data_IF_382870903845
#
_entry.id   IF_382870903845
#
_cell.length_a   1.000
_cell.length_b   1.000
_cell.length_c   1.000
_cell.angle_alpha   90.00
_cell.angle_beta   90.00
_cell.angle_gamma   90.00
#
_symmetry.space_group_name_H-M   'P 1'
#
loop_
_entity.id
_entity.type
_entity.pdbx_description
1 polymer ?
#
# COMPACT_ATOMS: atom_id res chain seq x y z
N UNK A 1 23.23 10.22 12.76
CA UNK A 1 22.67 8.71 13.42
C UNK A 1 22.61 8.25 12.02
N UNK A 2 23.22 7.66 11.47
CA UNK A 2 22.72 7.02 9.76
C UNK A 2 21.25 6.19 9.48
N UNK A 3 20.40 6.62 9.76
CA UNK A 3 19.17 5.84 9.10
C UNK A 3 19.40 4.73 8.21
N UNK A 4 18.79 3.60 8.43
CA UNK A 4 18.96 2.45 7.51
C UNK A 4 17.48 2.02 7.46
N UNK A 5 16.74 2.41 5.92
CA UNK A 5 15.52 2.36 5.61
C UNK A 5 15.63 0.96 4.88
N UNK A 6 14.39 -0.10 5.63
CA UNK A 6 14.28 -1.47 4.89
C UNK A 6 12.62 -1.14 3.52
N UNK A 7 12.92 -0.74 2.82
CA UNK A 7 12.29 -1.23 1.62
C UNK A 7 11.51 -2.27 1.24
N UNK A 8 10.78 -1.96 0.16
CA UNK A 8 10.29 -3.06 -0.64
C UNK A 8 10.95 -3.82 -1.44
N UNK A 9 10.86 -5.40 -1.93
CA UNK A 9 11.55 -5.87 -2.58
C UNK A 9 11.78 -4.82 -4.23
N UNK A 10 12.88 -4.98 -5.17
CA UNK A 10 12.82 -4.64 -6.93
C UNK A 10 11.44 -5.90 -7.25
N UNK A 11 10.94 -5.47 -8.28
CA UNK A 11 10.20 -6.62 -9.08
C UNK A 11 11.04 -7.77 -9.30
N UNK A 12 12.59 -7.19 -9.77
CA UNK A 12 13.42 -8.76 -10.09
C UNK A 12 12.93 -9.75 -9.04
N UNK A 13 14.05 -8.76 -7.63
CA UNK A 13 13.62 -9.29 -6.68
C UNK A 13 12.45 -10.37 -5.91
N UNK A 14 11.25 -9.74 -6.31
CA UNK A 14 10.36 -10.31 -5.71
C UNK A 14 9.83 -11.45 -6.97
N UNK A 15 9.68 -11.26 -8.21
CA UNK A 15 9.53 -12.20 -8.92
C UNK A 15 10.32 -13.52 -9.00
N UNK A 16 11.83 -13.17 -8.64
CA UNK A 16 12.81 -14.46 -8.28
C UNK A 16 12.71 -14.81 -6.97
N UNK A 17 11.92 -14.35 -5.67
CA UNK A 17 11.65 -14.96 -4.85
C UNK A 17 10.64 -15.78 -4.67
N UNK A 18 9.39 -15.46 -5.62
CA UNK A 18 7.71 -15.95 -6.42
C UNK A 18 8.96 -17.23 -6.83
N UNK A 19 9.49 -17.23 -7.73
CA UNK A 19 10.00 -18.39 -8.55
C UNK A 19 10.30 -19.21 -7.68
N UNK A 20 11.84 -18.60 -7.24
CA UNK A 20 12.96 -19.59 -6.97
C UNK A 20 13.22 -20.40 -5.48
N UNK A 21 12.45 -19.18 -4.91
CA UNK A 21 12.11 -19.96 -3.25
C UNK A 21 10.88 -20.52 -2.70
N UNK A 22 9.63 -20.07 -3.64
CA UNK A 22 8.49 -20.33 -3.32
C UNK A 22 7.41 -21.29 -4.80
N UNK A 23 8.84 -21.97 -5.60
CA UNK A 23 8.45 -22.45 -6.34
C UNK A 23 6.79 -22.44 -7.14
N UNK A 24 6.27 -21.04 -7.69
CA UNK A 24 5.62 -20.88 -7.97
C UNK A 24 5.59 -20.94 -9.68
N UNK A 25 4.61 -20.70 -10.54
CA UNK A 25 4.61 -20.53 -11.81
C UNK A 25 5.22 -19.10 -12.20
N UNK A 26 5.50 -18.05 -12.90
CA UNK A 26 6.15 -16.77 -13.79
C UNK A 26 5.01 -16.43 -13.18
N UNK A 27 4.19 -16.78 -14.23
CA UNK A 27 3.12 -16.24 -14.65
C UNK A 27 1.85 -15.68 -13.34
N UNK A 28 1.99 -16.76 -12.27
CA UNK A 28 1.60 -16.75 -11.14
C UNK A 28 2.01 -15.65 -10.16
N UNK A 29 3.37 -15.50 -10.24
CA UNK A 29 4.56 -14.80 -9.51
C UNK A 29 3.98 -13.10 -9.96
N UNK A 30 4.14 -13.00 -11.14
CA UNK A 30 3.81 -11.69 -11.81
C UNK A 30 2.60 -11.18 -11.14
N UNK A 31 1.51 -12.19 -11.30
CA UNK A 31 -0.12 -11.47 -10.87
C UNK A 31 0.00 -11.19 -9.41
N UNK A 32 0.93 -11.97 -8.49
CA UNK A 32 0.85 -11.81 -7.35
C UNK A 32 2.02 -10.14 -6.86
N UNK A 33 3.04 -10.09 -7.52
CA UNK A 33 3.65 -9.36 -7.51
C UNK A 33 2.67 -7.47 -8.11
N UNK A 34 2.33 -7.68 -9.03
CA UNK A 34 1.04 -6.81 -9.40
C UNK A 34 0.15 -6.64 -8.00
N UNK A 35 -0.69 -7.16 -7.41
CA UNK A 35 -1.70 -6.88 -6.37
C UNK A 35 -0.81 -6.36 -5.43
N UNK A 36 0.42 -7.30 -4.81
CA UNK A 36 0.76 -7.03 -3.30
C UNK A 36 2.13 -6.31 -3.05
N UNK A 37 2.76 -5.92 -4.16
CA UNK A 37 3.80 -5.37 -4.33
C UNK A 37 5.23 -6.47 -3.89
N UNK A 38 6.54 -5.87 -3.89
CA UNK A 38 7.60 -5.93 -3.64
C UNK A 38 7.63 -6.29 -2.27
N UNK A 39 6.79 -6.27 -0.99
CA UNK A 39 6.65 -6.07 0.45
C UNK A 39 6.69 -8.04 0.88
N UNK A 40 7.92 -8.05 1.13
CA UNK A 40 7.91 -9.74 1.35
C UNK A 40 6.82 -10.43 2.46
N UNK A 41 6.79 -10.12 3.37
CA UNK A 41 5.21 -10.50 4.43
C UNK A 41 4.07 -10.68 2.97
N UNK A 42 3.92 -9.79 2.42
CA UNK A 42 2.59 -9.70 1.74
C UNK A 42 2.87 -10.73 0.46
N UNK A 43 3.70 -11.12 -0.33
CA UNK A 43 4.02 -11.92 -1.32
C UNK A 43 4.39 -13.03 -0.44
N UNK A 44 5.10 -13.24 0.46
CA UNK A 44 4.73 -14.58 1.23
C UNK A 44 3.55 -15.09 1.46
N UNK A 45 2.62 -14.32 2.15
CA UNK A 45 1.33 -14.65 2.49
C UNK A 45 0.01 -14.83 1.18
N UNK A 46 0.36 -14.36 0.18
CA UNK A 46 -0.39 -14.07 -1.12
C UNK A 46 0.37 -15.30 -1.94
N UNK A 47 1.45 -15.72 -1.73
CA UNK A 47 2.03 -17.07 -2.23
C UNK A 47 2.08 -18.34 -1.52
N UNK A 48 1.51 -18.26 0.27
CA UNK A 48 1.02 -19.56 1.09
C UNK A 48 -0.13 -19.54 0.15
N UNK A 49 -1.04 -18.97 0.32
CA UNK A 49 -2.65 -19.33 -0.16
C UNK A 49 -2.90 -19.61 -1.41
N UNK A 50 -2.05 -19.47 -2.36
CA UNK A 50 -1.80 -19.54 -3.59
C UNK A 50 -1.53 -21.54 -3.68
N UNK A 51 -0.64 -21.73 -3.05
CA UNK A 51 0.28 -23.04 -3.18
C UNK A 51 -0.65 -23.80 -1.99
N UNK A 52 -1.35 -23.83 -0.88
CA UNK A 52 -2.68 -24.25 -0.42
C UNK A 52 -3.78 -24.26 -1.09
N UNK A 53 -3.79 -24.19 -3.44
CA UNK A 53 -4.32 -24.05 -3.64
C UNK A 53 -6.21 -23.18 -3.68
N UNK A 54 -5.85 -22.06 -3.11
CA UNK A 54 -6.89 -20.95 -3.13
C UNK A 54 -6.71 -20.17 -4.66
N UNK A 55 -7.73 -19.55 -5.47
CA UNK A 55 -7.56 -19.24 -6.53
C UNK A 55 -7.47 -17.90 -6.35
N UNK A 56 -6.90 -17.41 -7.33
CA UNK A 56 -6.24 -15.80 -7.63
C UNK A 56 -7.39 -14.86 -7.23
N UNK A 57 -8.46 -15.06 -7.38
CA UNK A 57 -9.31 -14.12 -7.00
C UNK A 57 -10.16 -13.67 -6.30
N UNK A 58 -9.85 -15.12 -5.13
CA UNK A 58 -10.54 -14.77 -3.88
C UNK A 58 -9.17 -14.35 -2.62
N UNK A 59 -8.07 -15.20 -2.88
CA UNK A 59 -7.07 -13.99 -2.40
C UNK A 59 -6.93 -12.97 -2.79
N UNK A 60 -7.32 -12.13 -3.65
CA UNK A 60 -7.52 -10.70 -4.00
C UNK A 60 -8.54 -10.08 -3.27
N UNK A 61 -9.70 -11.04 -3.47
CA UNK A 61 -10.64 -10.16 -2.75
C UNK A 61 -10.45 -10.01 -1.22
N UNK A 62 -10.01 -11.20 -0.49
CA UNK A 62 -9.49 -11.56 1.04
C UNK A 62 -8.70 -9.87 1.15
N UNK A 63 -7.74 -9.69 -0.07
CA UNK A 63 -6.31 -8.64 0.25
C UNK A 63 -7.19 -7.22 0.32
N UNK A 64 -7.55 -6.96 -0.51
CA UNK A 64 -8.59 -6.02 -0.86
C UNK A 64 -9.64 -5.32 0.53
N UNK A 65 -10.16 -6.69 1.14
CA UNK A 65 -11.26 -6.40 1.98
C UNK A 65 -10.74 -6.07 3.19
N UNK A 66 -9.06 -6.56 3.47
CA UNK A 66 -8.02 -6.24 4.80
C UNK A 66 -8.05 -4.40 4.68
N UNK A 67 -7.71 -4.42 3.35
CA UNK A 67 -6.88 -3.12 2.88
C UNK A 67 -8.51 -2.19 3.08
N UNK A 68 -9.36 -2.59 2.72
CA UNK A 68 -10.73 -1.28 3.44
C UNK A 68 -11.05 -1.64 4.48
N UNK A 69 -10.75 -2.04 5.27
CA UNK A 69 -10.92 -2.52 6.71
C UNK A 69 -9.65 -1.30 7.47
N UNK A 70 -8.42 -1.24 6.98
CA UNK A 70 -7.07 -0.04 7.32
C UNK A 70 -8.01 1.12 7.10
N UNK A 71 -8.62 1.46 5.74
CA UNK A 71 -9.07 2.79 5.20
C UNK A 71 -10.16 2.87 6.47
N UNK A 72 -11.20 2.06 6.59
CA UNK A 72 -12.18 2.33 7.68
C UNK A 72 -11.12 3.00 9.01
N UNK A 73 -10.90 2.11 10.11
CA UNK A 73 -9.57 1.71 10.63
C UNK A 73 -8.58 3.64 11.02
N UNK A 74 -8.55 4.10 9.68
CA UNK A 74 -7.89 5.81 9.50
C UNK A 74 -9.24 6.41 9.40
N UNK A 75 -9.94 6.18 9.23
CA UNK A 75 -11.70 7.29 9.27
C UNK A 75 -11.17 7.47 7.79
N UNK A 76 -11.11 7.23 6.50
CA UNK A 76 -10.71 7.69 4.96
C UNK A 76 -11.82 6.93 4.38
N UNK A 77 -12.76 6.45 4.67
CA UNK A 77 -14.00 6.47 3.73
C UNK A 77 -15.10 7.67 3.74
N UNK A 78 -15.96 7.52 3.00
CA UNK A 78 -17.14 8.79 2.86
C UNK A 78 -17.56 9.17 4.01
N UNK A 79 -17.89 10.31 4.89
CA UNK A 79 -18.49 10.59 6.18
C UNK A 79 -18.16 10.48 7.22
N UNK A 80 -16.47 10.25 6.75
CA UNK A 80 -15.57 9.71 8.26
C UNK A 80 -14.36 11.16 8.31
N UNK A 81 -14.26 10.82 9.57
CA UNK A 81 -13.24 12.11 10.33
C UNK A 81 -12.32 12.87 9.15
N UNK A 82 -11.03 12.09 8.98
CA UNK A 82 -10.51 12.61 7.87
C UNK A 82 -10.81 12.25 6.44
N UNK A 83 -11.65 11.80 5.71
CA UNK A 83 -12.55 11.87 4.36
C UNK A 83 -11.69 12.58 3.74
N UNK A 84 -12.06 14.00 3.91
CA UNK A 84 -11.71 15.03 2.50
C UNK A 84 -10.03 15.84 2.92
N UNK A 85 -9.59 14.89 3.94
CA UNK A 85 -7.85 15.51 3.97
C UNK A 85 -7.13 14.38 3.12
N UNK A 86 -8.20 13.34 3.65
CA UNK A 86 -7.19 11.60 2.56
C UNK A 86 -7.75 11.96 1.22
N UNK A 87 -9.20 12.23 0.72
CA UNK A 87 -9.31 11.95 -0.57
C UNK A 87 -8.41 12.72 -1.16
N UNK A 88 -7.53 14.18 -0.71
CA UNK A 88 -6.37 15.06 -1.34
C UNK A 88 -5.48 14.88 -1.49
N UNK A 89 -4.86 13.85 -0.33
CA UNK A 89 -3.79 13.32 0.12
C UNK A 89 -3.48 12.09 -1.41
N UNK A 90 -4.26 11.18 -0.98
CA UNK A 90 -4.37 10.11 -1.88
C UNK A 90 -4.82 10.57 -3.78
N UNK A 91 -5.36 11.44 -4.06
CA UNK A 91 -5.46 11.85 -5.33
C UNK A 91 -4.01 12.57 -5.69
N UNK A 92 -3.46 13.02 -4.97
CA UNK A 92 -2.21 13.66 -5.36
C UNK A 92 -1.44 12.29 -5.21
N UNK A 93 -1.08 11.54 -4.60
CA UNK A 93 -0.19 9.96 -4.45
C UNK A 93 -0.38 9.36 -5.47
N UNK A 94 -1.71 9.33 -6.38
CA UNK A 94 -2.24 8.73 -7.32
C UNK A 94 -1.70 9.38 -8.61
N UNK A 95 -1.03 10.18 -8.60
CA UNK A 95 -0.95 10.49 -9.28
C UNK A 95 1.14 11.16 -9.91
N UNK A 96 1.44 11.34 -8.46
CA UNK A 96 2.85 11.50 -7.84
C UNK A 96 3.70 10.31 -8.13
N UNK A 97 2.88 9.54 -7.56
CA UNK A 97 2.96 8.20 -6.65
C UNK A 97 4.05 8.28 -5.06
N UNK A 98 4.83 9.82 -4.81
CA UNK A 98 5.40 10.20 -3.61
C UNK A 98 5.02 11.63 -3.62
N UNK A 99 5.02 12.38 -1.93
CA UNK A 99 4.53 13.44 -2.29
C UNK A 99 6.19 14.15 -1.08
N UNK A 100 6.69 14.97 -1.12
CA UNK A 100 7.53 15.69 -0.52
C UNK A 100 6.94 15.92 1.00
N UNK A 101 7.14 15.89 2.27
CA UNK A 101 6.75 15.20 3.34
C UNK A 101 6.51 17.08 3.81
N UNK A 102 6.79 18.43 3.14
CA UNK A 102 6.60 19.69 3.78
C UNK A 102 5.06 20.20 2.84
N UNK A 103 5.05 19.61 1.55
CA UNK A 103 3.94 19.15 0.81
C UNK A 103 2.78 18.43 1.37
N UNK A 104 2.94 17.22 1.93
CA UNK A 104 2.05 16.77 3.25
C UNK A 104 1.87 16.92 3.85
N UNK A 105 2.35 17.66 4.15
CA UNK A 105 2.29 18.32 5.64
C UNK A 105 1.13 19.84 5.81
N UNK A 106 1.33 20.18 4.36
CA UNK A 106 0.11 21.14 4.22
C UNK A 106 -1.58 20.56 3.72
N UNK A 107 -2.00 19.47 3.79
CA UNK A 107 -2.64 19.48 4.00
C UNK A 107 -3.77 18.95 5.48
N UNK A 108 -2.73 19.60 6.62
CA UNK A 108 -3.50 19.38 7.76
C UNK A 108 -3.40 20.55 8.83
N UNK A 109 -4.38 21.00 9.39
CA UNK A 109 -4.37 22.13 10.51
C UNK A 109 -3.43 21.54 11.16
N UNK A 110 -3.62 20.66 12.07
CA UNK A 110 -3.15 20.06 13.36
C UNK A 110 -2.40 18.72 12.99
N UNK A 111 -0.65 19.02 13.89
CA UNK A 111 -0.01 18.18 13.87
C UNK A 111 -0.80 16.56 14.40
N UNK A 112 -1.55 16.62 15.29
CA UNK A 112 -2.19 15.42 15.69
C UNK A 112 -3.01 14.77 14.79
N UNK A 113 -3.54 15.20 13.78
CA UNK A 113 -4.31 14.48 12.29
C UNK A 113 -3.09 14.45 11.46
N UNK A 114 -2.35 14.67 11.13
CA UNK A 114 -1.05 14.42 10.84
C UNK A 114 -0.56 12.80 11.15
N UNK A 115 0.07 12.98 12.03
CA UNK A 115 0.41 11.56 12.78
C UNK A 115 -0.78 10.89 12.74
N UNK A 116 -1.59 10.85 13.34
CA UNK A 116 -2.80 9.90 13.35
C UNK A 116 -3.01 9.49 11.97
N UNK A 117 -2.90 9.96 10.65
CA UNK A 117 -2.64 9.45 9.45
C UNK A 117 -1.59 8.45 9.16
N UNK A 118 -0.26 8.93 9.69
CA UNK A 118 0.70 8.00 9.23
C UNK A 118 0.58 6.94 10.47
N UNK A 119 0.04 7.31 11.28
CA UNK A 119 0.52 6.01 12.28
C UNK A 119 -1.04 4.81 11.85
N UNK A 120 -1.95 4.80 10.55
CA UNK A 120 -2.98 4.15 10.34
C UNK A 120 -2.47 3.36 9.28
N UNK A 121 -0.92 3.44 8.89
CA UNK A 121 -0.12 2.66 8.06
C UNK A 121 -1.05 2.35 6.54
N UNK A 122 -1.35 3.31 6.04
CA UNK A 122 -2.17 3.96 5.17
C UNK A 122 -0.87 4.58 3.89
N UNK A 123 -0.04 5.32 4.50
CA UNK A 123 0.66 5.88 4.18
C UNK A 123 2.13 5.25 4.82
N UNK A 124 3.05 5.64 4.21
CA UNK A 124 4.57 5.26 4.34
C UNK A 124 5.09 7.09 4.58
N UNK A 125 6.06 6.78 5.74
CA UNK A 125 7.07 8.16 5.93
C UNK A 125 8.56 7.47 5.12
N UNK A 126 8.92 8.16 4.34
CA UNK A 126 10.70 7.90 3.91
C UNK A 126 11.63 8.88 4.39
N UNK A 127 12.21 8.36 5.87
CA UNK A 127 13.11 9.70 6.15
C UNK A 127 14.56 9.90 5.22
N UNK A 128 14.73 9.07 4.47
CA UNK A 128 16.40 9.14 3.78
C UNK A 128 15.66 10.13 2.41
N UNK A 129 14.82 9.94 1.93
CA UNK A 129 14.19 11.32 0.69
C UNK A 129 13.64 12.35 1.33
N UNK A 130 12.45 11.95 2.13
CA UNK A 130 12.10 13.17 3.01
C UNK A 130 10.50 13.23 2.45
N UNK A 131 9.86 12.07 1.80
CA UNK A 131 8.57 11.77 0.94
C UNK A 131 7.88 11.25 1.76
N UNK A 132 6.82 10.58 1.17
CA UNK A 132 5.54 10.42 2.12
C UNK A 132 4.75 9.30 0.73
N UNK A 133 4.59 8.50 0.57
CA UNK A 133 3.59 7.46 -0.16
C UNK A 133 2.76 6.50 0.40
N UNK A 134 2.38 5.57 -0.64
CA UNK A 134 1.37 4.30 -0.10
C UNK A 134 2.21 3.79 0.45
N UNK A 135 1.42 3.21 1.88
CA UNK A 135 2.43 2.11 2.68
C UNK A 135 2.53 0.96 1.66
N UNK A 136 1.71 0.35 1.09
CA UNK A 136 2.21 -1.09 -0.03
C UNK A 136 1.22 -0.87 -1.12
N UNK A 137 1.81 -1.39 -2.23
CA UNK A 137 1.06 -1.29 -3.17
C UNK A 137 -0.13 -2.37 -3.05
N UNK A 138 -0.95 -3.15 -2.41
CA UNK A 138 -2.47 -3.59 -2.00
C UNK A 138 -3.04 -2.14 -1.69
N UNK A 139 -2.67 -1.10 -1.29
CA UNK A 139 -2.97 0.50 -1.10
C UNK A 139 -3.57 0.69 -1.85
N UNK A 140 -2.31 1.29 -2.64
CA UNK A 140 -2.39 2.15 -3.98
C UNK A 140 -3.01 1.22 -4.76
N UNK A 141 -3.27 -0.14 -5.29
CA UNK A 141 -4.43 -0.80 -5.98
C UNK A 141 -5.87 -0.69 -5.41
N UNK A 142 -6.30 -0.73 -4.52
CA UNK A 142 -7.35 -0.68 -3.94
C UNK A 142 -7.59 1.09 -4.17
N UNK A 143 -6.90 1.79 -3.80
CA UNK A 143 -7.17 3.44 -4.22
C UNK A 143 -7.28 3.63 -5.25
N UNK A 144 -6.75 2.83 -6.55
CA UNK A 144 -6.92 2.84 -7.84
C UNK A 144 -8.39 2.28 -8.59
N UNK A 145 -8.61 1.15 -7.94
CA UNK A 145 -9.93 0.05 -8.06
C UNK A 145 -11.47 1.22 -7.70
N UNK A 146 -11.43 2.12 -6.67
CA UNK A 146 -12.28 2.75 -6.12
C UNK A 146 -11.88 4.61 -6.16
N UNK A 147 -10.86 4.94 -7.45
CA UNK A 147 -10.89 6.08 -7.60
C UNK A 147 -12.19 7.28 -7.74
N UNK A 148 -13.36 6.80 -7.89
CA UNK A 148 -14.68 7.47 -7.94
C UNK A 148 -14.94 7.90 -6.17
N UNK A 149 -14.47 7.01 -5.16
CA UNK A 149 -13.96 7.22 -3.85
C UNK A 149 -13.41 9.18 -3.69
N UNK A 150 -12.33 8.70 -4.35
CA UNK A 150 -11.16 9.60 -4.32
C UNK A 150 -11.23 10.68 -5.01
N UNK A 151 -11.37 11.15 -6.38
CA UNK A 151 -11.49 11.86 -7.13
C UNK A 151 -12.61 13.01 -7.05
#
# INVERSE_FOLDING_TARGET
>A
MKVMEIGDLSEEESINYLVDKRELKEEDAKRLYELVGGRIIDLKQAADKLLAGQKFEAIKQQILFDVKKKFRSAQLLPNDLHYEVGKRVISDLLKSKELDFFEFKKYFNKVEELNKLLESNIFAYHPEENTVSFKSQSIEYYARKNLDLFT
#
